data_IF_877837734454
#
_entry.id   IF_877837734454
#
_cell.length_a   1.000
_cell.length_b   1.000
_cell.length_c   1.000
_cell.angle_alpha   90.00
_cell.angle_beta   90.00
_cell.angle_gamma   90.00
#
_symmetry.space_group_name_H-M   'P 1'
#
loop_
_entity.id
_entity.type
_entity.pdbx_description
1 polymer ?
#
# COMPACT_ATOMS: atom_id res chain seq x y z
N UNK A 1 -5.51 14.47 -4.11
CA UNK A 1 -7.28 14.57 -3.82
C UNK A 1 -6.78 13.69 -2.08
N UNK A 2 -7.33 13.93 -1.36
CA UNK A 2 -7.59 12.85 -0.30
C UNK A 2 -9.15 12.89 -0.15
N UNK A 3 -9.46 11.33 0.10
CA UNK A 3 -10.73 11.28 0.68
C UNK A 3 -10.86 10.36 2.11
N UNK A 4 -11.45 11.43 2.96
CA UNK A 4 -12.03 10.71 4.46
C UNK A 4 -13.53 10.50 5.17
N UNK A 5 -13.67 9.83 5.93
CA UNK A 5 -14.46 10.12 6.70
C UNK A 5 -14.97 11.48 7.45
N UNK A 6 -15.46 11.73 7.82
CA UNK A 6 -16.37 12.81 8.73
C UNK A 6 -16.09 12.76 10.16
N UNK A 7 -14.44 12.13 10.71
CA UNK A 7 -14.14 11.97 11.76
C UNK A 7 -13.33 13.33 11.94
N UNK A 8 -13.32 13.54 13.72
CA UNK A 8 -12.91 15.45 13.88
C UNK A 8 -11.38 15.24 13.44
N UNK A 9 -10.37 14.14 13.31
CA UNK A 9 -9.15 14.10 13.51
C UNK A 9 -9.00 14.66 11.64
N UNK A 10 -9.82 14.46 10.81
CA UNK A 10 -9.49 15.04 9.68
C UNK A 10 -10.12 15.84 9.48
N UNK A 11 -10.99 16.68 10.21
CA UNK A 11 -11.62 17.94 10.45
C UNK A 11 -10.68 18.70 11.25
N UNK A 12 -9.84 19.08 11.50
CA UNK A 12 -8.64 19.64 12.35
C UNK A 12 -8.36 20.85 11.31
N UNK A 13 -8.02 21.92 11.55
CA UNK A 13 -7.69 23.15 11.02
C UNK A 13 -6.11 22.89 10.51
N UNK A 14 -4.95 22.19 11.30
CA UNK A 14 -3.63 21.51 10.92
C UNK A 14 -3.78 20.80 9.72
N UNK A 15 -5.07 20.02 9.73
CA UNK A 15 -4.97 19.12 8.44
C UNK A 15 -5.24 19.76 7.10
N UNK A 16 -6.04 20.54 7.48
CA UNK A 16 -6.75 21.23 6.43
C UNK A 16 -5.66 22.17 5.96
N UNK A 17 -4.84 22.67 6.31
CA UNK A 17 -3.74 23.52 6.28
C UNK A 17 -2.42 23.10 5.85
N UNK A 18 -2.29 21.96 6.32
CA UNK A 18 -1.15 20.99 5.62
C UNK A 18 -1.30 20.38 3.90
N UNK A 19 -2.87 19.68 4.10
CA UNK A 19 -3.35 19.53 2.60
C UNK A 19 -3.18 20.85 1.60
N UNK A 20 -3.73 21.97 2.51
CA UNK A 20 -3.59 23.12 1.04
C UNK A 20 -2.35 23.74 1.11
N UNK A 21 -1.37 23.65 2.14
CA UNK A 21 0.05 23.35 1.52
C UNK A 21 0.58 22.51 0.64
N UNK A 22 0.11 21.61 0.84
CA UNK A 22 1.04 20.38 -0.53
C UNK A 22 -0.11 20.29 -1.99
N UNK A 23 -1.01 21.43 -2.08
CA UNK A 23 -2.13 21.46 -2.77
C UNK A 23 -3.13 20.42 -3.28
N UNK A 24 -3.16 19.60 -2.26
CA UNK A 24 -4.08 18.78 -1.90
C UNK A 24 -5.51 18.84 -1.78
N UNK A 25 -6.37 18.26 -3.02
CA UNK A 25 -7.82 18.46 -2.63
C UNK A 25 -8.55 17.60 -1.66
N UNK A 26 -9.01 18.30 -0.37
CA UNK A 26 -9.62 17.27 0.38
C UNK A 26 -10.85 16.92 0.66
N UNK A 27 -11.68 16.08 0.34
CA UNK A 27 -13.14 15.78 0.18
C UNK A 27 -13.43 14.49 1.12
N UNK A 28 -14.57 14.95 1.84
CA UNK A 28 -15.15 14.08 2.86
C UNK A 28 -16.15 13.04 2.16
N UNK A 29 -16.23 11.74 3.03
CA UNK A 29 -17.50 10.99 2.39
C UNK A 29 -19.27 11.81 3.28
N UNK A 30 -19.62 11.89 2.16
CA UNK A 30 -21.40 11.56 2.78
C UNK A 30 -22.00 10.63 3.59
N UNK A 31 -22.63 11.34 4.96
CA UNK A 31 -23.26 9.86 5.84
C UNK A 31 -23.71 8.95 5.15
N UNK A 32 -24.71 9.91 4.25
CA UNK A 32 -25.32 8.48 2.80
C UNK A 32 -24.75 7.59 2.47
N UNK A 33 -23.16 7.96 1.93
CA UNK A 33 -22.64 6.57 0.56
C UNK A 33 -21.16 6.80 1.59
N UNK A 34 -21.90 5.78 2.65
CA UNK A 34 -20.46 4.72 3.51
C UNK A 34 -19.18 4.28 2.68
N UNK A 35 -19.90 3.46 1.44
CA UNK A 35 -19.50 2.75 0.31
C UNK A 35 -18.41 3.59 -0.51
N UNK A 36 -18.47 5.09 -0.34
CA UNK A 36 -16.92 5.91 -0.76
C UNK A 36 -15.66 5.66 0.18
N UNK A 37 -16.33 5.40 1.67
CA UNK A 37 -14.56 4.72 2.42
C UNK A 37 -14.84 2.99 2.31
N UNK A 38 -15.39 2.48 1.57
CA UNK A 38 -15.49 0.86 1.76
C UNK A 38 -14.38 0.34 1.43
N UNK A 39 -13.28 0.63 0.40
CA UNK A 39 -12.21 0.19 0.18
C UNK A 39 -11.58 -0.02 1.20
N UNK A 40 -11.12 1.48 1.70
CA UNK A 40 -10.11 1.67 2.97
C UNK A 40 -10.95 0.73 4.04
N UNK A 41 -12.21 0.76 4.35
CA UNK A 41 -12.33 0.02 5.13
C UNK A 41 -12.33 -1.66 5.24
N UNK A 42 -12.48 -2.16 4.03
CA UNK A 42 -12.01 -3.40 3.69
C UNK A 42 -10.26 -3.81 3.52
N UNK A 43 -9.65 -3.18 3.25
CA UNK A 43 -8.36 -2.81 3.33
C UNK A 43 -7.70 -2.86 5.15
N UNK A 44 -8.35 -2.18 6.05
CA UNK A 44 -8.30 -1.71 7.38
C UNK A 44 -8.76 -2.99 8.15
N UNK A 45 -9.46 -3.85 7.61
CA UNK A 45 -10.23 -4.67 8.50
C UNK A 45 -9.26 -6.34 7.70
N UNK A 46 -9.15 -6.06 6.71
CA UNK A 46 -7.86 -7.46 6.31
C UNK A 46 -6.17 -6.74 7.43
N UNK A 47 -5.83 -5.46 7.10
CA UNK A 47 -4.84 -5.29 8.31
C UNK A 47 -4.94 -5.24 9.93
N UNK A 48 -6.09 -5.15 10.09
CA UNK A 48 -5.93 -5.44 11.49
C UNK A 48 -6.64 -7.20 12.45
N UNK A 49 -6.55 -7.76 10.95
CA UNK A 49 -7.01 -9.16 11.03
C UNK A 49 -5.21 -9.77 11.25
N UNK A 50 -4.24 -9.24 10.01
CA UNK A 50 -3.01 -9.66 10.15
C UNK A 50 -2.62 -9.43 11.25
N UNK A 51 -2.86 -8.49 12.39
CA UNK A 51 -1.84 -7.64 13.39
C UNK A 51 -2.23 -8.88 14.33
N UNK A 52 -3.88 -8.81 14.52
CA UNK A 52 -4.35 -10.19 15.88
C UNK A 52 -3.58 -11.61 15.47
N UNK A 53 -3.68 -12.03 14.20
CA UNK A 53 -2.98 -13.47 14.22
C UNK A 53 -1.73 -13.55 14.52
N UNK A 54 -1.31 -12.24 14.45
CA UNK A 54 0.89 -12.27 14.65
C UNK A 54 0.71 -11.80 16.12
N UNK A 55 -0.26 -11.00 17.11
CA UNK A 55 -0.20 -11.13 18.53
C UNK A 55 -0.33 -12.32 18.99
N UNK A 56 -1.46 -13.44 18.46
CA UNK A 56 -1.86 -14.15 18.91
C UNK A 56 -0.30 -15.60 19.16
N UNK A 57 0.40 -15.41 17.77
CA UNK A 57 1.01 -16.12 17.73
C UNK A 57 2.54 -16.16 18.02
N UNK A 58 3.02 -14.19 18.36
CA UNK A 58 4.27 -14.25 18.46
C UNK A 58 4.12 -13.97 19.98
N UNK A 59 3.14 -13.12 20.33
CA UNK A 59 3.26 -11.89 21.63
C UNK A 59 4.04 -11.17 21.32
N UNK A 60 3.44 -9.71 21.15
CA UNK A 60 4.72 -8.65 20.96
C UNK A 60 3.61 -7.49 21.03
N UNK A 61 3.90 -6.63 20.39
CA UNK A 61 3.41 -5.03 20.20
C UNK A 61 2.84 -4.94 19.15
N UNK A 62 1.85 -4.64 18.95
CA UNK A 62 1.37 -4.13 17.86
C UNK A 62 2.07 -3.39 16.58
N UNK A 63 2.38 -2.50 17.31
CA UNK A 63 3.15 -1.37 16.55
C UNK A 63 4.63 -2.33 15.75
N UNK A 64 5.27 -3.34 16.66
CA UNK A 64 6.22 -3.85 15.88
C UNK A 64 6.12 -4.74 14.65
N UNK A 65 4.68 -5.25 14.83
CA UNK A 65 3.82 -6.88 13.63
C UNK A 65 3.55 -5.48 12.31
N UNK A 66 3.03 -3.90 12.85
CA UNK A 66 2.72 -3.75 11.22
C UNK A 66 3.49 -3.71 10.59
N UNK A 67 4.84 -3.44 10.35
CA UNK A 67 5.35 -3.62 9.07
C UNK A 67 5.36 -4.98 8.41
N UNK A 68 5.78 -5.90 9.35
CA UNK A 68 5.40 -7.46 9.01
C UNK A 68 4.04 -7.47 8.12
N UNK A 69 2.70 -7.18 8.79
CA UNK A 69 1.20 -7.25 8.14
C UNK A 69 1.36 -6.28 6.79
N UNK A 70 1.80 -5.23 6.90
CA UNK A 70 2.12 -4.36 5.59
C UNK A 70 3.11 -4.98 4.65
N UNK A 71 3.86 -5.44 4.92
CA UNK A 71 4.76 -6.39 3.56
C UNK A 71 3.95 -7.64 3.27
N UNK A 72 3.09 -8.28 4.26
CA UNK A 72 2.64 -9.38 3.43
C UNK A 72 1.15 -8.70 2.57
N UNK A 73 0.71 -7.56 3.33
CA UNK A 73 -0.68 -7.43 2.12
C UNK A 73 0.03 -7.00 0.85
N UNK A 74 1.42 -6.11 0.49
CA UNK A 74 1.41 -5.75 -0.69
C UNK A 74 1.97 -6.71 -1.15
N UNK A 75 2.79 -7.88 -0.70
CA UNK A 75 3.35 -8.69 -1.55
C UNK A 75 2.28 -10.34 -1.99
N UNK A 76 0.86 -9.87 -1.21
CA UNK A 76 0.44 -11.03 -2.09
C UNK A 76 -0.58 -10.93 -2.75
N UNK A 77 -1.03 -11.32 -4.11
CA UNK A 77 -2.16 -11.44 -4.99
C UNK A 77 -3.11 -11.08 -4.01
N UNK A 78 -4.16 -10.31 -4.92
CA UNK A 78 -5.52 -10.21 -4.00
C UNK A 78 -6.66 -10.89 -5.55
N UNK A 79 -7.46 -12.30 -4.66
CA UNK A 79 -8.30 -12.75 -5.16
C UNK A 79 -9.15 -12.10 -6.17
N UNK A 80 -9.56 -10.86 -6.59
CA UNK A 80 -9.78 -9.79 -7.26
C UNK A 80 -9.65 -9.52 -8.53
N UNK A 81 -8.27 -9.10 -7.87
CA UNK A 81 -6.93 -8.74 -9.54
C UNK A 81 -6.05 -10.27 -9.94
N UNK A 82 -5.85 -10.86 -9.31
CA UNK A 82 -4.77 -11.82 -9.44
C UNK A 82 -3.46 -10.39 -9.23
N UNK A 83 -3.44 -9.68 -8.70
CA UNK A 83 -2.32 -8.99 -8.62
C UNK A 83 -1.46 -8.68 -7.18
N UNK A 84 -0.69 -8.31 -7.02
CA UNK A 84 -0.36 -7.87 -5.86
C UNK A 84 -0.18 -6.20 -5.75
N UNK A 85 -0.37 -5.89 -4.16
CA UNK A 85 -1.28 -4.20 -4.56
C UNK A 85 0.53 -3.54 -4.48
N UNK A 86 1.76 -4.07 -4.45
CA UNK A 86 3.08 -3.95 -4.84
C UNK A 86 3.17 -4.12 -6.35
N UNK A 87 2.58 -4.98 -7.66
CA UNK A 87 3.12 -4.38 -8.65
C UNK A 87 2.26 -3.37 -9.39
N UNK A 88 0.81 -3.48 -8.60
CA UNK A 88 0.02 -1.95 -8.72
C UNK A 88 0.73 -0.47 -8.78
N UNK A 89 1.15 -0.24 -7.96
CA UNK A 89 2.30 0.08 -7.50
C UNK A 89 3.38 1.13 -8.71
N UNK A 90 4.40 0.07 -8.31
CA UNK A 90 5.71 0.30 -9.02
C UNK A 90 5.96 -0.79 -10.46
N UNK A 91 4.77 -1.18 -10.69
CA UNK A 91 4.94 -2.35 -12.31
C UNK A 91 5.50 -3.56 -12.31
N UNK A 92 6.03 -3.87 -11.40
CA UNK A 92 6.99 -5.26 -11.16
C UNK A 92 6.62 -5.79 -9.41
N UNK A 93 6.67 -7.06 -9.67
CA UNK A 93 6.44 -7.88 -8.34
C UNK A 93 8.03 -7.69 -7.51
N UNK A 94 7.48 -7.24 -6.18
CA UNK A 94 8.43 -7.32 -4.66
C UNK A 94 9.46 -8.74 -4.69
N UNK A 95 10.41 -8.37 -4.64
CA UNK A 95 11.40 -8.98 -4.57
C UNK A 95 11.24 -9.98 -2.97
N UNK A 96 10.66 -10.89 -2.88
CA UNK A 96 10.51 -12.01 -1.76
C UNK A 96 11.48 -12.77 -1.10
N UNK A 97 11.88 -12.63 0.46
CA UNK A 97 13.07 -12.93 0.83
C UNK A 97 13.36 -14.16 0.55
N UNK A 98 12.28 -15.24 0.12
CA UNK A 98 12.46 -16.78 -0.15
C UNK A 98 13.37 -16.83 -1.73
N UNK A 99 13.23 -15.51 -2.75
CA UNK A 99 14.43 -15.14 -3.36
C UNK A 99 15.60 -15.09 -3.31
N UNK A 100 15.58 -14.44 -2.18
CA UNK A 100 16.84 -14.23 -1.10
C UNK A 100 17.82 -15.43 -1.13
N UNK A 101 17.50 -16.38 -0.34
CA UNK A 101 18.02 -17.47 0.06
C UNK A 101 17.70 -18.51 -1.38
N UNK A 102 17.16 -18.28 -2.17
CA UNK A 102 17.06 -19.45 -3.38
C UNK A 102 17.54 -17.93 -4.82
N UNK A 103 18.65 -17.20 -4.93
CA UNK A 103 18.72 -16.33 -5.84
C UNK A 103 17.50 -16.80 -7.37
N UNK A 104 16.36 -16.25 -7.67
CA UNK A 104 15.78 -16.29 -8.70
C UNK A 104 16.28 -15.44 -10.04
N UNK A 105 15.83 -15.81 -11.05
CA UNK A 105 16.62 -15.28 -12.17
C UNK A 105 16.75 -14.18 -12.13
N UNK A 106 15.76 -12.86 -11.81
CA UNK A 106 15.41 -11.69 -11.36
C UNK A 106 16.76 -11.13 -10.52
N UNK A 107 17.11 -11.66 -9.28
CA UNK A 107 18.02 -11.50 -8.58
C UNK A 107 19.31 -11.61 -8.71
N UNK A 108 19.77 -12.52 -9.67
CA UNK A 108 20.91 -13.45 -10.35
C UNK A 108 21.51 -12.56 -11.42
N UNK A 109 20.20 -12.07 -12.51
CA UNK A 109 20.56 -11.06 -13.32
C UNK A 109 20.43 -9.44 -13.27
N UNK A 110 20.13 -9.01 -11.80
CA UNK A 110 20.15 -7.93 -11.90
C UNK A 110 21.14 -6.49 -12.44
N UNK A 111 20.72 -6.18 -13.03
CA UNK A 111 21.70 -4.53 -13.52
C UNK A 111 20.98 -3.30 -12.97
N UNK A 112 21.11 -2.59 -11.77
CA UNK A 112 20.91 -1.52 -11.75
C UNK A 112 20.60 -0.75 -12.92
N UNK A 113 21.57 -0.27 -14.17
CA UNK A 113 21.60 -0.06 -15.58
C UNK A 113 20.11 -0.10 -16.34
N UNK A 114 20.30 -1.62 -16.08
CA UNK A 114 19.20 -2.07 -17.00
C UNK A 114 17.78 -1.89 -15.74
N UNK A 115 17.61 -1.79 -14.73
CA UNK A 115 16.54 -1.91 -14.16
C UNK A 115 16.08 0.00 -14.58
N UNK A 116 16.77 1.26 -13.69
CA UNK A 116 16.48 2.02 -14.38
C UNK A 116 15.95 2.58 -15.71
N UNK A 117 16.93 1.95 -16.55
CA UNK A 117 16.02 2.62 -18.30
C UNK A 117 14.92 1.73 -18.24
N UNK A 118 14.67 0.39 -17.58
CA UNK A 118 13.14 -0.23 -17.74
C UNK A 118 11.98 0.33 -17.10
N UNK A 119 12.57 1.26 -15.83
CA UNK A 119 11.57 2.07 -15.06
C UNK A 119 11.40 3.24 -15.29
N UNK A 120 12.19 4.12 -16.81
CA UNK A 120 12.26 5.55 -17.37
C UNK A 120 11.03 4.89 -18.53
N UNK A 121 11.18 3.35 -19.04
CA UNK A 121 10.40 3.16 -20.45
C UNK A 121 9.26 3.24 -20.06
N UNK A 122 8.62 1.93 -18.73
CA UNK A 122 7.34 2.31 -18.72
C UNK A 122 6.55 3.46 -17.58
N UNK A 123 7.84 4.92 -17.43
CA UNK A 123 7.31 5.89 -16.89
C UNK A 123 6.80 6.47 -18.19
N UNK A 124 7.85 6.54 -19.19
CA UNK A 124 6.98 6.99 -20.49
C UNK A 124 5.90 6.59 -21.30
N UNK A 125 6.02 5.18 -21.33
CA UNK A 125 4.77 4.38 -21.70
C UNK A 125 3.30 4.58 -21.19
N UNK A 126 3.46 5.30 -19.55
CA UNK A 126 2.17 5.27 -18.65
C UNK A 126 2.19 6.73 -18.72
N UNK A 127 2.63 7.96 -19.47
CA UNK A 127 2.16 9.24 -19.86
C UNK A 127 1.82 9.44 -21.08
N UNK A 128 1.58 8.35 -21.95
CA UNK A 128 0.98 8.11 -22.90
C UNK A 128 -0.47 7.62 -23.30
#
# INVERSE_FOLDING_TARGET
EIISDNGRQFQGRKIQEWCQGLRIKQRFTTVAHPQANGQVEVTNRILVQGIKRRLERVGGNWAEELTSVLWAYRTTPRGSTGETPFSLVYGTEAIIPAELGMPSHRVMNFSEECNENLLREIWILSKN
#
